data_IF_587031142597
#
_entry.id   IF_587031142597
#
_cell.length_a   1.000
_cell.length_b   1.000
_cell.length_c   1.000
_cell.angle_alpha   90.00
_cell.angle_beta   90.00
_cell.angle_gamma   90.00
#
_symmetry.space_group_name_H-M   'P 1'
#
loop_
_entity.id
_entity.type
_entity.pdbx_description
1 polymer ?
#
# COMPACT_ATOMS: atom_id res chain seq x y z
N UNK A 1 7.47 -16.53 14.81
CA UNK A 1 6.64 -15.09 15.07
C UNK A 1 5.52 -15.88 15.12
N UNK A 2 3.93 -15.47 16.27
CA UNK A 2 2.88 -15.94 15.65
C UNK A 2 2.08 -14.47 15.48
N UNK A 3 0.97 -14.17 15.53
CA UNK A 3 -0.15 -13.22 15.62
C UNK A 3 -0.32 -12.42 16.72
N UNK A 4 -0.93 -13.33 17.72
CA UNK A 4 -1.14 -12.75 18.82
C UNK A 4 -0.19 -12.14 19.80
N UNK A 5 1.40 -12.66 19.90
CA UNK A 5 2.22 -12.30 20.55
C UNK A 5 2.97 -10.65 19.35
N UNK A 6 2.70 -11.05 18.46
CA UNK A 6 3.49 -9.64 17.72
C UNK A 6 2.18 -8.54 16.96
N UNK A 7 0.92 -8.90 17.58
CA UNK A 7 -0.28 -7.97 17.78
C UNK A 7 -0.05 -6.79 19.00
N UNK A 8 0.24 -7.29 19.89
CA UNK A 8 0.93 -6.89 21.67
C UNK A 8 1.70 -6.09 21.43
N UNK A 9 2.51 -6.53 20.68
CA UNK A 9 4.22 -5.27 19.89
C UNK A 9 3.96 -4.57 19.05
N UNK A 10 3.05 -4.76 18.31
CA UNK A 10 2.87 -3.61 17.65
C UNK A 10 1.86 -2.51 18.00
N UNK A 11 0.91 -3.16 18.64
CA UNK A 11 -0.12 -1.80 19.04
C UNK A 11 0.22 -0.77 19.19
N UNK A 12 1.34 -0.31 19.73
CA UNK A 12 1.31 0.96 19.87
C UNK A 12 1.81 1.92 18.18
N UNK A 13 1.75 1.18 17.42
CA UNK A 13 2.11 1.64 16.05
C UNK A 13 0.34 1.67 15.41
N UNK A 14 -0.65 1.04 16.03
CA UNK A 14 -1.83 1.30 15.71
C UNK A 14 -2.24 1.62 15.91
N UNK A 15 -2.03 2.34 17.79
CA UNK A 15 -2.53 3.88 18.56
C UNK A 15 -1.99 5.02 17.91
N UNK A 16 -1.05 5.00 17.17
CA UNK A 16 -0.32 5.89 16.28
C UNK A 16 -0.94 6.33 15.65
N UNK A 17 -1.97 4.96 14.74
CA UNK A 17 -2.38 5.60 13.43
C UNK A 17 -3.71 5.89 14.01
N UNK A 18 -4.83 5.88 15.34
CA UNK A 18 -5.25 6.32 15.77
C UNK A 18 -5.38 7.29 16.54
N UNK A 19 -4.28 8.21 16.42
CA UNK A 19 -4.08 9.15 17.25
C UNK A 19 -3.85 10.61 16.37
N UNK A 20 -3.56 10.02 14.59
CA UNK A 20 -3.12 10.48 14.21
C UNK A 20 -4.63 10.89 13.11
N UNK A 21 -5.79 10.20 13.46
CA UNK A 21 -6.76 10.31 12.97
C UNK A 21 -7.49 11.82 13.03
N UNK A 22 -7.97 12.07 12.74
CA UNK A 22 -8.91 13.28 12.69
C UNK A 22 -10.29 12.94 12.89
N UNK A 23 -10.99 13.78 13.36
CA UNK A 23 -12.47 14.22 13.61
C UNK A 23 -13.24 13.79 12.23
N UNK A 24 -13.41 14.19 11.10
CA UNK A 24 -13.54 14.03 10.35
C UNK A 24 -13.07 12.37 9.32
N UNK A 25 -12.55 11.94 10.19
CA UNK A 25 -11.74 10.46 9.75
C UNK A 25 -10.53 10.19 8.25
N UNK A 26 -9.55 11.61 8.07
CA UNK A 26 -8.51 11.40 7.85
C UNK A 26 -7.56 11.12 8.69
N UNK A 27 -6.88 10.06 7.93
CA UNK A 27 -5.20 9.64 9.13
C UNK A 27 -4.73 10.48 7.91
N UNK A 28 -3.71 11.03 9.00
CA UNK A 28 -2.59 12.18 8.44
C UNK A 28 -1.15 11.68 8.21
N UNK A 29 -0.24 12.03 7.44
CA UNK A 29 0.89 11.13 7.61
C UNK A 29 1.27 11.03 8.90
N UNK A 30 1.52 11.90 9.62
CA UNK A 30 2.04 12.73 10.76
C UNK A 30 1.28 13.77 11.73
N UNK A 31 1.97 14.23 12.92
CA UNK A 31 1.04 15.23 13.60
C UNK A 31 0.50 16.59 12.57
N UNK A 32 1.84 16.57 11.56
CA UNK A 32 1.60 18.02 10.56
C UNK A 32 0.52 18.06 9.75
N UNK A 33 -0.92 17.24 10.02
CA UNK A 33 -1.45 17.07 8.78
C UNK A 33 -1.72 17.17 6.86
N UNK A 34 -0.93 16.45 7.18
CA UNK A 34 -0.47 15.94 5.54
C UNK A 34 -1.51 14.81 5.54
N UNK A 35 -2.55 14.55 4.69
CA UNK A 35 -2.85 13.38 4.32
C UNK A 35 -2.48 12.77 2.65
N UNK A 36 -2.50 11.57 2.63
CA UNK A 36 -2.05 11.16 1.22
C UNK A 36 -3.30 9.92 1.13
N UNK A 37 -4.07 9.94 -0.01
CA UNK A 37 -5.08 8.55 -0.09
C UNK A 37 -4.89 7.31 -0.30
N UNK A 38 -3.56 6.89 -1.01
CA UNK A 38 -2.55 5.89 -0.47
C UNK A 38 -2.50 5.35 0.73
N UNK A 39 -1.88 6.17 1.69
CA UNK A 39 -1.41 6.04 2.97
C UNK A 39 -2.28 5.64 3.62
N UNK A 40 -3.37 6.69 3.74
CA UNK A 40 -4.48 6.60 4.49
C UNK A 40 -5.37 4.69 4.16
N UNK A 41 -5.36 4.47 3.18
CA UNK A 41 -6.17 3.46 3.19
C UNK A 41 -4.85 2.35 3.36
N UNK A 42 -3.71 2.27 3.18
CA UNK A 42 -3.02 1.47 4.15
C UNK A 42 -3.01 1.48 6.00
N UNK A 43 -3.48 2.32 6.15
CA UNK A 43 -4.11 3.08 7.77
C UNK A 43 -5.00 2.25 8.06
N UNK A 44 -6.27 1.91 6.83
CA UNK A 44 -7.69 1.63 6.86
C UNK A 44 -7.40 -0.48 7.11
N UNK A 45 -6.40 -0.62 6.09
CA UNK A 45 -5.81 -2.24 6.27
C UNK A 45 -5.29 -2.20 7.51
N UNK A 46 -4.75 -1.51 7.94
CA UNK A 46 -3.98 -1.77 9.43
C UNK A 46 -4.94 -1.69 10.68
N UNK A 47 -5.90 -0.85 10.36
CA UNK A 47 -7.06 -0.67 11.33
C UNK A 47 -7.99 -1.91 11.59
N UNK A 48 -8.20 -2.41 10.24
CA UNK A 48 -9.34 -3.47 9.81
C UNK A 48 -8.65 -5.21 10.39
N UNK A 49 -6.95 -4.96 9.98
CA UNK A 49 -6.41 -6.21 11.16
C UNK A 49 -6.51 -6.16 12.29
N UNK A 50 -6.54 -5.05 13.12
CA UNK A 50 -7.03 -4.85 14.43
C UNK A 50 -8.36 -4.90 14.91
N UNK A 51 -9.19 -4.29 14.03
CA UNK A 51 -10.65 -4.84 14.60
C UNK A 51 -11.47 -3.02 14.70
N UNK A 52 -10.54 -2.30 14.73
CA UNK A 52 -10.55 -0.64 15.27
C UNK A 52 -11.82 -0.43 14.14
N UNK A 53 -12.76 -0.95 14.36
CA UNK A 53 -14.08 -0.46 13.28
C UNK A 53 -14.42 0.73 13.51
N UNK A 54 -14.68 1.42 14.72
CA UNK A 54 -15.28 2.74 14.40
C UNK A 54 -14.51 4.11 13.76
N UNK A 55 -12.80 3.71 13.95
CA UNK A 55 -11.85 4.66 13.41
C UNK A 55 -12.00 3.97 12.17
N UNK A 56 -11.83 2.85 11.82
CA UNK A 56 -12.01 2.25 10.23
C UNK A 56 -13.24 2.79 9.11
N UNK A 57 -14.18 3.23 10.08
CA UNK A 57 -15.64 3.52 9.28
C UNK A 57 -15.60 4.48 9.26
N UNK A 58 -14.97 5.73 10.02
CA UNK A 58 -14.57 7.00 10.04
C UNK A 58 -13.74 7.47 8.90
N UNK A 59 -12.83 6.69 8.99
CA UNK A 59 -11.83 6.80 7.59
C UNK A 59 -12.17 6.15 6.17
N UNK A 60 -13.13 5.10 6.36
CA UNK A 60 -13.96 4.95 5.14
C UNK A 60 -14.85 6.12 4.56
N UNK A 61 -15.51 6.78 5.43
CA UNK A 61 -16.35 7.34 5.07
C UNK A 61 -15.60 8.80 4.61
N UNK A 62 -14.72 8.84 5.15
CA UNK A 62 -14.28 10.38 4.75
C UNK A 62 -13.40 10.11 3.26
N UNK A 63 -12.95 9.29 2.75
CA UNK A 63 -12.55 8.51 1.48
C UNK A 63 -13.44 8.84 0.95
N UNK A 64 -14.50 7.98 0.95
CA UNK A 64 -15.39 8.08 0.03
C UNK A 64 -16.18 9.50 -0.32
N UNK A 65 -16.36 10.40 0.79
CA UNK A 65 -16.95 11.61 0.70
C UNK A 65 -15.98 12.68 -0.15
N UNK A 66 -14.91 12.27 0.40
CA UNK A 66 -13.88 13.38 -0.93
C UNK A 66 -13.42 12.43 -2.58
N UNK A 67 -14.26 11.38 -2.94
CA UNK A 67 -14.09 10.85 -4.16
C UNK A 67 -15.53 11.93 -4.97
N UNK A 68 -14.70 12.45 -5.71
CA UNK A 68 -15.80 13.84 -6.70
C UNK A 68 -16.71 13.15 -7.79
N UNK A 69 -17.47 14.28 -8.34
CA UNK A 69 -18.61 13.46 -9.29
C UNK A 69 -18.03 12.63 -10.66
N UNK A 70 -16.23 12.45 -11.10
CA UNK A 70 -15.85 11.28 -11.86
C UNK A 70 -15.19 10.38 -11.24
N UNK A 71 -15.46 10.00 -10.08
CA UNK A 71 -14.91 8.87 -9.56
C UNK A 71 -12.82 9.44 -8.72
N UNK A 72 -12.70 10.25 -8.48
CA UNK A 72 -11.44 10.90 -8.18
C UNK A 72 -11.41 11.51 -6.98
N UNK A 73 -9.78 11.19 -6.52
CA UNK A 73 -9.73 11.78 -5.29
C UNK A 73 -8.62 12.58 -5.47
N UNK A 74 -8.65 13.94 -4.79
CA UNK A 74 -7.25 14.57 -4.95
C UNK A 74 -5.77 13.59 -4.44
N UNK A 75 -4.92 13.81 -4.71
CA UNK A 75 -3.87 13.26 -4.29
C UNK A 75 -3.20 13.56 -2.73
N UNK A 76 -3.51 14.37 -2.86
CA UNK A 76 -3.37 15.49 -1.13
C UNK A 76 -3.63 15.96 -0.42
N UNK A 77 -3.97 16.10 0.66
CA UNK A 77 -4.66 17.13 1.26
C UNK A 77 -4.06 17.71 2.81
N UNK A 78 -3.88 18.64 3.17
CA UNK A 78 -3.50 19.49 4.39
C UNK A 78 -4.58 20.04 5.11
N UNK A 79 -4.90 19.32 6.00
CA UNK A 79 -5.68 20.03 7.53
C UNK A 79 -7.06 20.05 6.83
N UNK A 80 -7.30 18.98 6.21
CA UNK A 80 -8.81 18.45 5.53
C UNK A 80 -8.82 19.15 3.89
N UNK A 81 -7.89 20.06 3.55
CA UNK A 81 -8.36 20.29 2.21
C UNK A 81 -7.56 20.13 1.30
N UNK A 82 -8.12 19.69 -0.04
CA UNK A 82 -7.21 19.01 -0.93
C UNK A 82 -5.87 20.49 -1.57
N UNK A 83 -4.62 20.27 -1.23
CA UNK A 83 -3.82 21.18 -2.42
C UNK A 83 -3.01 20.92 -3.57
N UNK A 84 -3.80 19.79 -4.47
CA UNK A 84 -3.08 19.47 -5.75
C UNK A 84 -4.42 19.61 -6.11
N UNK A 85 -4.03 19.55 -7.78
CA UNK A 85 -4.97 20.55 -8.74
C UNK A 85 -4.96 19.03 -9.46
N UNK A 86 -4.49 17.47 -9.80
CA UNK A 86 -4.91 16.87 -10.01
C UNK A 86 -4.81 15.74 -9.40
N UNK A 87 -5.34 14.63 -10.12
CA UNK A 87 -5.62 13.21 -9.85
C UNK A 87 -4.51 12.03 -10.08
N UNK A 88 -4.45 11.36 -9.31
CA UNK A 88 -3.19 9.93 -9.39
C UNK A 88 -4.59 8.66 -9.84
N UNK A 89 -4.07 8.16 -10.80
CA UNK A 89 -4.98 7.00 -11.21
C UNK A 89 -4.99 5.75 -10.15
N UNK A 90 -4.01 5.72 -9.28
CA UNK A 90 -4.43 4.01 -8.59
C UNK A 90 -4.61 4.96 -7.24
N UNK A 91 -4.82 6.36 -6.97
CA UNK A 91 -5.31 6.73 -5.41
C UNK A 91 -7.07 6.29 -4.68
N UNK A 92 -7.85 6.32 -6.16
CA UNK A 92 -8.78 6.11 -5.99
C UNK A 92 -9.06 4.88 -5.73
N UNK A 93 -9.10 3.71 -6.50
CA UNK A 93 -9.10 2.43 -6.89
C UNK A 93 -8.67 1.49 -5.66
N UNK A 94 -7.48 2.29 -4.58
CA UNK A 94 -6.76 1.58 -4.22
C UNK A 94 -7.81 0.51 -2.49
N UNK A 95 -9.19 1.94 -2.30
CA UNK A 95 -9.53 1.33 -1.27
C UNK A 95 -10.05 0.09 -1.15
N UNK A 96 -10.26 -0.35 -2.27
CA UNK A 96 -10.99 -1.92 -2.65
C UNK A 96 -9.96 -2.55 -1.91
N UNK A 97 -9.13 -2.55 -1.69
CA UNK A 97 -7.42 -3.44 -0.76
C UNK A 97 -8.44 -3.01 0.71
N UNK A 98 -8.13 -2.16 1.31
CA UNK A 98 -9.07 -1.58 2.81
C UNK A 98 -10.24 -2.74 3.01
N UNK A 99 -11.32 -2.53 2.06
CA UNK A 99 -12.33 -2.93 1.90
C UNK A 99 -12.47 -4.61 2.10
N UNK A 100 -11.76 -5.09 1.40
CA UNK A 100 -11.14 -6.55 1.13
C UNK A 100 -10.90 -7.37 2.67
N UNK A 101 -9.78 -6.04 2.78
CA UNK A 101 -9.36 -6.94 4.20
C UNK A 101 -10.39 -6.56 5.47
N UNK A 102 -11.44 -5.98 5.14
CA UNK A 102 -12.19 -5.49 6.20
C UNK A 102 -12.93 -7.00 6.23
N UNK A 103 -13.43 -7.22 4.41
CA UNK A 103 -14.40 -8.23 4.34
C UNK A 103 -14.26 -10.01 4.68
N UNK A 104 -12.25 -9.65 5.06
CA UNK A 104 -11.72 -10.75 4.87
C UNK A 104 -11.76 -11.04 6.63
N UNK A 105 -11.59 -10.22 7.10
CA UNK A 105 -11.99 -10.20 8.79
C UNK A 105 -13.53 -10.39 8.95
N UNK A 106 -14.26 -9.68 8.59
CA UNK A 106 -15.55 -9.79 9.17
C UNK A 106 -16.31 -8.78 8.25
N UNK A 107 -16.99 -9.41 7.06
CA UNK A 107 -17.55 -9.04 6.35
C UNK A 107 -19.05 -8.81 6.68
N UNK A 108 -19.55 -8.49 8.03
CA UNK A 108 -20.65 -7.79 8.63
C UNK A 108 -20.44 -6.43 8.33
N UNK A 109 -18.78 -5.59 8.29
CA UNK A 109 -18.78 -4.09 7.99
C UNK A 109 -19.08 -3.87 6.35
N UNK A 110 -18.63 -4.62 5.35
CA UNK A 110 -19.20 -4.45 4.48
C UNK A 110 -20.21 -4.26 4.12
N UNK A 111 -21.28 -5.53 5.03
CA UNK A 111 -22.74 -5.45 4.69
C UNK A 111 -23.55 -3.91 5.11
N UNK A 112 -22.44 -3.65 6.25
CA UNK A 112 -23.08 -2.31 6.56
C UNK A 112 -23.20 -1.14 6.00
N UNK A 113 -21.45 -1.26 5.30
CA UNK A 113 -21.72 0.38 4.21
C UNK A 113 -22.46 0.00 3.43
N UNK A 114 -22.90 -1.32 2.67
CA UNK A 114 -23.43 -1.54 1.14
C UNK A 114 -25.07 -1.33 1.40
N UNK A 115 -25.07 -0.65 2.82
CA UNK A 115 -26.92 -0.30 3.13
C UNK A 115 -26.87 0.95 2.73
N UNK A 116 -25.65 1.34 2.61
CA UNK A 116 -25.59 2.94 2.86
C UNK A 116 -25.61 3.06 1.00
N UNK A 117 -26.80 4.39 1.14
CA UNK A 117 -27.35 4.48 -0.34
C UNK A 117 -26.72 5.26 -1.37
N UNK A 118 -25.27 5.64 -0.71
CA UNK A 118 -24.31 6.28 -2.28
C UNK A 118 -23.11 5.05 -2.32
N UNK A 119 -23.07 4.35 -1.59
CA UNK A 119 -21.69 3.31 -1.28
C UNK A 119 -21.05 2.77 -2.54
N UNK A 120 -22.11 1.87 -3.11
CA UNK A 120 -21.82 0.72 -4.78
C UNK A 120 -21.20 2.02 -5.42
N UNK A 121 -22.17 2.99 -5.34
CA UNK A 121 -22.26 3.95 -6.73
C UNK A 121 -21.12 4.81 -6.69
N UNK A 122 -20.23 5.34 -5.88
CA UNK A 122 -18.84 5.45 -5.77
C UNK A 122 -17.71 4.82 -5.98
N UNK A 123 -18.23 3.47 -5.81
CA UNK A 123 -17.19 2.38 -6.11
C UNK A 123 -17.07 2.03 -7.66
N UNK A 124 -19.00 2.26 -8.09
CA UNK A 124 -18.65 1.50 -9.34
C UNK A 124 -17.99 2.74 -9.85
N UNK A 125 -18.46 4.17 -9.79
CA UNK A 125 -17.62 5.36 -10.64
C UNK A 125 -16.09 5.55 -10.91
N UNK A 126 -15.76 5.03 -9.44
CA UNK A 126 -14.31 4.95 -9.09
C UNK A 126 -13.73 4.07 -9.86
N UNK A 127 -14.03 2.72 -10.32
CA UNK A 127 -13.73 1.95 -11.57
C UNK A 127 -14.10 1.91 -13.31
N UNK A 128 -15.17 2.80 -13.16
CA UNK A 128 -15.82 3.02 -14.26
C UNK A 128 -14.76 4.45 -14.85
N UNK A 129 -14.49 5.57 -14.00
CA UNK A 129 -13.18 6.26 -14.43
C UNK A 129 -11.93 5.82 -14.36
N UNK A 130 -11.92 4.94 -13.46
CA UNK A 130 -10.14 4.33 -14.14
C UNK A 130 -10.30 3.33 -15.62
N UNK A 131 -11.09 3.12 -16.20
CA UNK A 131 -11.32 2.53 -17.56
C UNK A 131 -10.24 3.63 -18.60
N UNK A 132 -10.55 5.57 -18.34
CA UNK A 132 -10.37 6.55 -19.00
C UNK A 132 -8.91 6.38 -18.77
N UNK A 133 -8.10 5.80 -17.55
CA UNK A 133 -6.78 6.07 -17.57
C UNK A 133 -5.58 5.29 -18.63
N UNK A 134 -6.59 4.34 -19.10
CA UNK A 134 -6.07 3.22 -19.49
C UNK A 134 -5.17 3.70 -21.40
N UNK A 135 -4.01 3.26 -20.84
CA UNK A 135 -3.63 3.61 -22.79
C UNK A 135 -3.46 2.32 -23.22
N UNK A 136 -3.15 2.63 -24.59
CA UNK A 136 -3.26 1.58 -25.98
C UNK A 136 -2.70 -0.05 -25.61
N UNK A 137 -1.46 -0.10 -24.74
CA UNK A 137 -0.60 -1.23 -24.64
C UNK A 137 -1.26 -1.87 -22.87
N UNK A 138 -2.30 -0.93 -22.29
CA UNK A 138 -3.25 -1.40 -21.35
C UNK A 138 -2.63 -1.00 -20.14
N UNK A 139 -1.47 -0.47 -20.01
CA UNK A 139 -1.20 0.17 -18.70
C UNK A 139 -2.24 1.29 -18.47
N UNK A 140 -1.68 2.09 -17.24
CA UNK A 140 -2.59 3.15 -16.64
C UNK A 140 -1.79 4.65 -16.84
N UNK A 141 -2.09 5.47 -17.40
CA UNK A 141 -1.69 6.79 -17.07
C UNK A 141 -1.41 7.49 -15.48
N UNK A 142 -0.26 7.58 -15.35
CA UNK A 142 -0.27 8.27 -13.76
C UNK A 142 -1.04 8.99 -13.36
N UNK A 143 -1.28 10.17 -13.92
CA UNK A 143 -2.12 11.01 -13.03
C UNK A 143 -3.33 12.17 -14.20
N UNK A 144 -4.07 12.46 -14.09
CA UNK A 144 -5.26 13.74 -15.15
C UNK A 144 -4.98 15.06 -14.13
N UNK A 145 -4.91 15.90 -15.06
CA UNK A 145 -5.01 17.18 -14.72
C UNK A 145 -6.12 17.97 -15.63
N UNK A 146 -6.14 19.57 -15.52
CA UNK A 146 -6.81 20.00 -16.30
C UNK A 146 -6.75 20.21 -18.04
N UNK A 147 -5.50 19.93 -18.34
CA UNK A 147 -4.89 19.96 -19.70
C UNK A 147 -4.88 17.88 -20.24
N UNK A 148 -5.30 17.34 -19.36
CA UNK A 148 -5.94 15.71 -19.68
C UNK A 148 -5.22 14.85 -18.45
N UNK A 149 -4.43 13.73 -19.61
CA UNK A 149 -4.08 12.84 -18.97
C UNK A 149 -2.58 12.68 -18.95
N UNK A 150 -1.67 12.44 -18.54
CA UNK A 150 0.14 12.46 -18.45
C UNK A 150 0.77 11.52 -19.57
N UNK A 151 1.49 11.84 -20.01
CA UNK A 151 2.33 10.87 -21.28
C UNK A 151 2.86 9.89 -20.58
N UNK A 152 2.88 9.71 -19.23
CA UNK A 152 3.67 8.80 -18.54
C UNK A 152 2.59 7.65 -17.63
N UNK A 153 2.93 6.03 -17.27
CA UNK A 153 2.36 5.52 -16.44
C UNK A 153 3.57 5.07 -15.72
N UNK A 154 3.32 4.55 -14.14
CA UNK A 154 4.10 4.28 -13.32
C UNK A 154 3.95 2.70 -13.25
N UNK A 155 4.75 1.91 -13.07
CA UNK A 155 4.61 0.67 -12.30
C UNK A 155 4.16 0.25 -11.60
N UNK A 156 4.67 1.17 -10.37
CA UNK A 156 4.03 0.85 -8.77
C UNK A 156 2.80 1.18 -9.12
N UNK A 157 2.03 2.42 -9.75
CA UNK A 157 0.60 2.58 -9.96
C UNK A 157 0.31 2.04 -10.73
N UNK A 158 0.00 1.23 -12.12
CA UNK A 158 -0.49 0.36 -12.68
C UNK A 158 -0.92 -1.47 -11.70
N UNK A 159 0.51 -1.74 -10.77
CA UNK A 159 0.48 -3.01 -10.40
C UNK A 159 -0.25 -2.70 -8.78
N UNK A 160 -0.23 -1.75 -8.19
CA UNK A 160 -1.52 -1.06 -7.49
C UNK A 160 -2.56 -1.29 -7.73
N UNK A 161 -3.40 -0.29 -9.36
CA UNK A 161 -4.48 -0.48 -9.73
C UNK A 161 -4.98 -2.23 -10.21
N UNK A 162 -3.90 -3.16 -10.78
CA UNK A 162 -4.33 -4.53 -10.88
C UNK A 162 -4.24 -5.21 -9.70
N UNK A 163 -3.85 -4.75 -8.60
CA UNK A 163 -4.42 -5.09 -7.02
C UNK A 163 -5.67 -4.83 -6.79
N UNK A 164 -5.64 -3.49 -7.13
CA UNK A 164 -7.61 -2.97 -6.39
C UNK A 164 -8.38 -3.31 -7.31
N UNK A 165 -8.01 -3.74 -8.74
CA UNK A 165 -9.18 -4.73 -9.39
C UNK A 165 -9.45 -5.93 -9.37
N UNK A 166 -8.43 -6.83 -8.74
CA UNK A 166 -8.82 -8.00 -8.11
C UNK A 166 -9.73 -8.15 -7.07
N UNK A 167 -8.70 -7.17 -5.80
CA UNK A 167 -9.88 -6.52 -4.58
C UNK A 167 -11.23 -6.45 -4.80
N UNK A 168 -11.84 -6.21 -5.85
CA UNK A 168 -13.08 -5.68 -5.80
C UNK A 168 -13.77 -6.56 -7.03
N UNK A 169 -13.05 -7.79 -7.23
CA UNK A 169 -13.45 -8.57 -8.58
C UNK A 169 -14.32 -8.38 -9.79
N UNK A 170 -13.80 -6.98 -10.41
CA UNK A 170 -14.09 -6.30 -11.54
C UNK A 170 -13.25 -7.01 -12.47
N UNK A 171 -13.38 -8.26 -13.15
CA UNK A 171 -12.78 -8.66 -14.08
C UNK A 171 -11.81 -9.60 -14.40
N UNK A 172 -11.38 -10.79 -14.69
CA UNK A 172 -10.72 -11.57 -15.22
C UNK A 172 -9.97 -11.73 -16.67
N UNK A 173 -10.38 -10.24 -16.88
CA UNK A 173 -9.83 -9.82 -18.61
C UNK A 173 -8.53 -9.13 -18.17
N UNK A 174 -7.73 -8.73 -17.35
CA UNK A 174 -6.79 -7.62 -17.19
C UNK A 174 -5.53 -8.87 -17.58
N UNK A 175 -5.24 -9.29 -18.66
CA UNK A 175 -3.65 -10.26 -19.08
C UNK A 175 -2.88 -9.49 -19.12
N UNK A 176 -1.91 -9.22 -18.06
CA UNK A 176 -0.51 -8.33 -18.74
C UNK A 176 -0.01 -10.01 -18.53
N UNK A 177 0.52 -10.51 -19.55
CA UNK A 177 1.42 -11.94 -19.90
C UNK A 177 2.67 -11.51 -20.10
N UNK A 178 2.83 -10.00 -19.90
CA UNK A 178 4.52 -9.57 -19.57
C UNK A 178 4.72 -8.40 -19.70
N UNK A 179 5.04 -7.78 -18.27
CA UNK A 179 5.85 -6.05 -18.14
C UNK A 179 6.86 -6.34 -18.69
N UNK A 180 6.45 -5.42 -19.87
CA UNK A 180 8.13 -4.93 -20.41
C UNK A 180 8.01 -3.59 -20.35
N UNK A 181 9.73 -3.11 -19.77
CA UNK A 181 9.90 -2.13 -19.38
C UNK A 181 10.17 -0.93 -20.76
N UNK A 182 9.63 0.52 -20.68
CA UNK A 182 9.62 1.34 -21.36
C UNK A 182 10.08 2.78 -20.38
N UNK A 183 10.49 3.60 -21.46
CA UNK A 183 10.27 4.99 -21.57
C UNK A 183 9.11 5.66 -20.99
N UNK A 184 8.45 4.93 -20.90
CA UNK A 184 6.58 5.69 -20.48
C UNK A 184 6.86 5.47 -18.95
N UNK A 185 7.26 4.57 -18.65
CA UNK A 185 7.54 4.63 -16.95
C UNK A 185 8.52 5.73 -16.36
N UNK A 186 9.14 6.30 -17.13
CA UNK A 186 10.09 7.18 -16.50
C UNK A 186 9.22 8.63 -16.58
N UNK A 187 8.73 8.78 -14.94
CA UNK A 187 8.07 10.48 -14.63
C UNK A 187 9.04 11.08 -14.59
N UNK A 188 8.57 12.74 -15.20
CA UNK A 188 9.46 13.45 -15.15
C UNK A 188 11.14 13.56 -15.31
N UNK A 189 11.03 12.52 -16.36
CA UNK A 189 12.34 12.31 -17.09
C UNK A 189 13.41 11.53 -16.26
N UNK A 190 12.79 11.20 -15.07
CA UNK A 190 13.64 9.84 -13.85
C UNK A 190 13.65 8.83 -14.41
N UNK A 191 14.38 8.05 -14.35
CA UNK A 191 14.79 6.61 -14.19
C UNK A 191 14.06 5.78 -13.15
N UNK A 192 12.86 5.62 -13.48
CA UNK A 192 12.53 5.19 -11.78
C UNK A 192 12.92 3.49 -12.02
N UNK A 193 13.51 2.54 -12.57
CA UNK A 193 13.69 1.47 -11.79
C UNK A 193 15.01 1.32 -11.08
N UNK A 194 15.28 2.90 -10.26
CA UNK A 194 16.32 3.25 -9.17
C UNK A 194 15.58 2.88 -8.24
N UNK A 195 14.32 3.22 -7.96
CA UNK A 195 13.29 2.62 -6.72
C UNK A 195 12.39 1.87 -6.70
N UNK A 196 12.86 0.83 -5.64
CA UNK A 196 12.77 -0.57 -5.04
C UNK A 196 11.23 -0.63 -4.79
N UNK A 197 10.28 -0.27 -5.03
CA UNK A 197 8.73 -0.21 -4.99
C UNK A 197 8.60 -0.37 -6.77
N UNK A 198 9.11 0.53 -8.11
CA UNK A 198 8.66 -0.18 -9.50
C UNK A 198 10.12 -1.86 -9.09
N UNK A 199 10.87 -1.94 -8.34
CA UNK A 199 11.31 -3.16 -8.57
C UNK A 199 10.28 -4.37 -8.27
N UNK A 200 9.42 -4.45 -6.90
CA UNK A 200 8.68 -5.25 -5.79
C UNK A 200 7.15 -5.15 -6.25
N UNK A 201 6.33 -4.52 -6.30
CA UNK A 201 5.26 -4.28 -6.64
C UNK A 201 5.07 -5.33 -7.94
N UNK A 202 5.49 -5.26 -9.19
CA UNK A 202 4.84 -6.76 -10.13
C UNK A 202 5.20 -8.03 -9.80
N UNK A 203 5.75 -8.37 -8.46
CA UNK A 203 5.86 -9.40 -7.71
C UNK A 203 4.86 -9.33 -7.17
N UNK A 204 4.64 -8.47 -6.52
CA UNK A 204 3.58 -8.03 -5.20
C UNK A 204 2.36 -8.29 -6.24
N UNK A 205 1.98 -7.86 -7.09
CA UNK A 205 0.65 -8.18 -8.29
C UNK A 205 0.44 -9.61 -9.01
N UNK A 206 1.84 -10.23 -8.20
CA UNK A 206 1.63 -11.76 -9.36
C UNK A 206 1.67 -11.64 -11.24
N UNK A 207 2.31 -10.49 -11.38
CA UNK A 207 2.61 -10.44 -12.87
C UNK A 207 4.48 -11.06 -12.73
N UNK A 208 5.11 -10.88 -12.44
CA UNK A 208 6.12 -11.42 -12.14
C UNK A 208 6.58 -12.43 -11.11
N UNK A 209 7.09 -13.85 -11.01
CA UNK A 209 6.71 -14.64 -10.26
C UNK A 209 8.29 -15.53 -10.43
N UNK A 210 9.72 -15.07 -11.06
CA UNK A 210 10.43 -16.23 -10.65
C UNK A 210 11.28 -15.80 -9.43
N UNK A 211 11.58 -16.54 -8.70
CA UNK A 211 12.74 -16.83 -7.34
C UNK A 211 13.50 -15.94 -7.75
N UNK A 212 13.96 -16.27 -8.57
CA UNK A 212 15.81 -15.79 -8.57
C UNK A 212 16.08 -14.45 -9.28
N UNK A 213 14.82 -14.07 -10.01
CA UNK A 213 14.95 -12.46 -10.40
C UNK A 213 14.61 -11.80 -9.43
N UNK A 214 13.53 -12.29 -8.84
CA UNK A 214 13.72 -11.36 -7.12
C UNK A 214 14.43 -11.10 -6.50
N UNK A 215 15.34 -12.57 -6.28
CA UNK A 215 16.77 -12.43 -5.24
C UNK A 215 17.71 -11.74 -5.92
N UNK A 216 18.01 -12.14 -7.00
CA UNK A 216 19.12 -10.88 -7.84
C UNK A 216 19.21 -9.36 -8.08
N UNK A 217 17.48 -9.19 -8.27
CA UNK A 217 17.29 -7.69 -8.17
C UNK A 217 17.44 -7.06 -6.91
N UNK A 218 16.64 -7.64 -5.48
CA UNK A 218 16.84 -7.36 -4.41
C UNK A 218 18.26 -7.21 -3.46
N UNK A 219 19.36 -7.41 -4.32
CA UNK A 219 20.32 -7.50 -3.98
C UNK A 219 21.14 -5.55 -3.91
N UNK A 220 20.57 -5.00 -5.34
CA UNK A 220 20.57 -4.00 -5.30
C UNK A 220 19.90 -2.62 -4.27
N UNK A 221 18.95 -3.51 -3.42
CA UNK A 221 18.37 -2.52 -2.72
C UNK A 221 18.15 -2.92 -1.64
N UNK A 222 18.78 -4.38 -0.92
CA UNK A 222 18.62 -5.05 0.44
C UNK A 222 20.04 -4.78 0.68
N UNK A 223 20.26 -3.64 2.34
CA UNK A 223 20.98 -3.42 2.57
C UNK A 223 21.20 -4.94 4.69
N UNK A 224 21.91 -5.87 4.33
CA UNK A 224 21.87 -6.88 5.37
C UNK A 224 21.85 -6.72 6.60
N UNK A 225 21.12 -6.67 7.61
CA UNK A 225 20.73 -6.46 9.07
C UNK A 225 19.61 -5.16 8.90
N UNK A 226 19.59 -4.70 7.97
CA UNK A 226 18.62 -2.79 7.98
C UNK A 226 17.57 -3.32 7.48
N UNK A 227 17.25 -3.26 6.18
CA UNK A 227 16.00 -3.31 5.38
C UNK A 227 16.35 -3.37 3.86
N UNK A 228 15.42 -2.63 3.32
CA UNK A 228 15.12 -2.11 1.59
C UNK A 228 15.21 -0.97 1.94
N UNK A 229 15.95 -0.35 0.91
CA UNK A 229 16.49 1.16 0.41
C UNK A 229 15.20 1.89 -0.93
N UNK A 230 14.65 2.77 -0.26
CA UNK A 230 13.80 3.29 -1.08
C UNK A 230 14.47 3.46 -2.81
N UNK A 231 15.63 4.07 -2.70
CA UNK A 231 16.20 4.42 -4.37
C UNK A 231 18.30 3.58 -3.76
N UNK A 232 17.68 2.91 -5.32
CA UNK A 232 19.22 1.98 -4.84
C UNK A 232 20.86 2.94 -4.87
N UNK A 233 20.84 3.93 -5.10
CA UNK A 233 22.07 4.48 -4.67
C UNK A 233 22.54 5.13 -3.37
N UNK A 234 20.91 5.57 -2.73
CA UNK A 234 20.79 6.59 -2.00
C UNK A 234 21.08 5.60 -0.35
N UNK A 235 22.18 6.14 0.85
CA UNK A 235 22.44 4.94 2.05
C UNK A 235 21.06 5.22 2.85
N UNK A 236 20.21 4.98 2.48
CA UNK A 236 18.90 5.38 2.90
C UNK A 236 17.82 4.25 2.99
N UNK A 237 17.69 3.21 3.88
CA UNK A 237 16.74 2.07 3.96
C UNK A 237 15.27 3.16 4.39
N UNK A 238 13.77 2.56 3.86
CA UNK A 238 12.23 2.95 4.23
C UNK A 238 12.08 1.82 5.08
N UNK A 239 10.88 1.93 6.13
CA UNK A 239 10.79 0.79 7.01
C UNK A 239 9.24 0.65 6.07
N UNK A 240 8.70 1.25 5.23
CA UNK A 240 7.71 1.09 4.74
C UNK A 240 7.72 0.12 3.53
N UNK A 241 8.79 0.55 2.41
CA UNK A 241 8.98 0.05 1.37
C UNK A 241 9.94 -1.51 1.61
N UNK A 242 10.29 -1.41 2.80
CA UNK A 242 11.11 -3.08 3.76
C UNK A 242 9.59 -3.66 3.72
N UNK A 243 8.71 -2.90 4.13
CA UNK A 243 7.38 -3.90 4.85
C UNK A 243 6.58 -4.33 3.91
N UNK A 244 6.41 -3.78 2.83
CA UNK A 244 6.11 -3.88 1.58
C UNK A 244 7.08 -4.95 0.39
N UNK A 245 7.97 -4.97 0.53
CA UNK A 245 8.71 -5.50 0.02
C UNK A 245 8.90 -7.27 0.84
N UNK A 246 8.78 -7.13 2.15
CA UNK A 246 8.07 -8.62 2.93
C UNK A 246 7.13 -9.36 2.21
N UNK A 247 5.61 -8.62 1.86
CA UNK A 247 4.53 -8.57 1.32
C UNK A 247 4.92 -9.29 -0.44
N UNK A 248 5.99 -8.83 -0.92
CA UNK A 248 6.03 -9.40 -2.33
C UNK A 248 7.00 -10.71 -2.14
N UNK A 249 7.90 -10.85 -1.26
CA UNK A 249 8.82 -11.85 -0.81
C UNK A 249 7.89 -13.61 -0.44
N UNK A 250 6.67 -12.80 0.41
CA UNK A 250 6.13 -13.89 0.75
C UNK A 250 5.24 -14.35 -0.53
N UNK A 251 4.44 -13.42 -1.09
CA UNK A 251 3.47 -13.47 -2.50
C UNK A 251 4.34 -14.46 -3.48
N UNK A 252 5.86 -13.89 -3.31
CA UNK A 252 6.50 -15.03 -4.70
C UNK A 252 7.38 -16.29 -3.86
N UNK A 253 6.89 -16.73 -2.87
CA UNK A 253 7.14 -17.87 -1.83
C UNK A 253 8.41 -17.61 -1.63
N UNK A 254 8.89 -16.46 -1.21
CA UNK A 254 10.64 -16.20 -0.32
C UNK A 254 10.36 -16.30 0.97
N UNK A 255 9.93 -16.93 1.66
CA UNK A 255 9.44 -16.82 2.90
C UNK A 255 10.71 -17.05 4.45
N UNK A 256 11.50 -17.35 4.39
CA UNK A 256 12.81 -17.19 4.71
C UNK A 256 13.34 -15.58 4.72
N UNK A 257 13.27 -14.90 3.53
CA UNK A 257 13.59 -14.08 3.29
C UNK A 257 12.65 -12.92 3.63
N UNK A 258 11.33 -12.87 3.40
CA UNK A 258 10.80 -12.24 4.41
C UNK A 258 10.95 -11.88 5.53
N UNK A 259 10.88 -13.25 6.52
CA UNK A 259 10.94 -13.57 8.02
C UNK A 259 12.57 -12.78 8.42
N UNK A 260 13.56 -12.64 7.35
CA UNK A 260 14.41 -12.06 8.03
C UNK A 260 14.33 -10.35 7.50
N UNK A 261 14.02 -9.74 6.66
CA UNK A 261 13.82 -8.63 6.34
C UNK A 261 12.82 -7.94 7.81
N UNK A 262 11.60 -8.72 7.73
CA UNK A 262 11.17 -8.32 8.93
C UNK A 262 11.25 -8.34 10.26
N UNK A 263 12.07 -9.34 10.55
CA UNK A 263 13.17 -9.11 11.83
C UNK A 263 13.97 -8.72 11.78
N UNK A 264 14.57 -7.80 10.78
CA UNK A 264 15.41 -6.70 10.86
C UNK A 264 14.71 -5.28 11.05
N UNK A 265 13.52 -5.21 10.53
CA UNK A 265 12.27 -4.00 10.91
C UNK A 265 12.19 -3.91 12.60
N UNK A 266 12.44 -4.91 13.13
CA UNK A 266 11.60 -5.07 14.65
C UNK A 266 12.52 -4.53 15.25
N UNK A 267 13.61 -4.51 14.95
CA UNK A 267 14.99 -4.13 15.65
C UNK A 267 14.37 -2.58 16.03
N UNK A 268 14.19 -1.38 14.65
CA UNK A 268 14.04 -0.05 14.69
C UNK A 268 13.25 0.70 15.26
N UNK A 269 11.98 -0.33 15.84
CA UNK A 269 11.03 0.45 16.63
C UNK A 269 11.43 0.93 18.01
N UNK A 270 11.13 2.50 18.20
CA UNK A 270 11.56 2.75 18.84
C UNK A 270 11.07 2.75 20.52
N UNK A 271 11.45 3.51 21.60
CA UNK A 271 10.79 3.58 22.64
C UNK A 271 9.63 3.43 23.03
N UNK A 272 8.91 4.28 22.47
CA UNK A 272 7.49 4.54 22.22
C UNK A 272 6.62 3.48 21.79
N UNK A 273 7.22 2.53 21.04
CA UNK A 273 6.64 1.07 20.51
C UNK A 273 5.98 1.71 18.65
N UNK A 274 6.64 2.85 18.16
CA UNK A 274 6.38 3.26 17.12
C UNK A 274 7.59 3.07 16.28
N UNK A 275 7.50 2.89 15.13
CA UNK A 275 8.68 3.63 13.82
C UNK A 275 9.08 4.48 13.30
N UNK A 276 9.86 4.74 12.94
CA UNK A 276 10.20 5.59 12.56
C UNK A 276 10.24 6.08 11.09
N UNK A 277 10.16 6.86 9.59
CA UNK A 277 10.04 6.62 8.63
C UNK A 277 11.21 5.83 7.79
N UNK A 278 12.70 6.09 8.29
CA UNK A 278 13.38 5.18 7.66
C UNK A 278 14.64 5.63 8.41
N UNK A 279 15.96 4.92 8.29
CA UNK A 279 17.35 5.09 8.91
C UNK A 279 18.30 5.75 7.57
N UNK A 280 19.06 6.36 8.14
CA UNK A 280 20.28 6.52 7.04
C UNK A 280 21.77 6.04 7.74
N UNK A 281 21.63 4.74 6.89
CA UNK A 281 22.92 4.22 7.53
C UNK A 281 24.57 4.29 7.64
N UNK A 282 24.98 4.91 6.76
CA UNK A 282 26.19 5.84 6.96
C UNK A 282 26.36 7.34 7.68
N UNK A 283 25.00 7.40 8.33
CA UNK A 283 25.12 8.59 9.20
C UNK A 283 24.77 7.80 10.62
N UNK A 284 24.06 6.95 10.11
CA UNK A 284 23.68 6.36 11.65
C UNK A 284 22.43 7.07 12.29
N UNK A 285 21.44 7.31 11.67
CA UNK A 285 20.59 8.84 11.87
C UNK A 285 18.92 7.95 11.67
N UNK A 286 18.34 8.26 12.41
CA UNK A 286 16.81 8.24 11.69
C UNK A 286 16.58 9.28 10.51
N UNK A 287 16.37 9.05 9.55
CA UNK A 287 15.73 10.18 8.32
C UNK A 287 14.67 9.73 7.86
N UNK A 288 13.96 10.71 7.19
CA UNK A 288 13.25 12.20 7.87
C UNK A 288 13.55 11.94 9.46
N UNK A 289 13.20 12.96 9.98
CA UNK A 289 12.88 12.80 11.48
C UNK A 289 10.97 12.74 11.92
N UNK A 290 10.88 11.94 11.59
CA UNK A 290 8.95 11.55 11.55
C UNK A 290 9.19 10.12 11.35
N UNK A 291 7.65 10.30 11.96
CA UNK A 291 7.58 8.67 12.48
C UNK A 291 5.75 8.22 11.52
N UNK A 292 6.12 8.68 10.02
CA UNK A 292 4.68 8.36 9.40
C UNK A 292 3.50 7.46 9.70
N UNK A 293 2.34 7.31 9.77
CA UNK A 293 1.45 6.72 10.21
C UNK A 293 1.16 5.33 8.86
N UNK A 294 1.45 5.77 7.94
CA UNK A 294 1.85 4.66 6.80
C UNK A 294 3.00 3.75 6.96
N UNK A 295 3.99 4.10 7.26
CA UNK A 295 5.46 3.41 7.74
C UNK A 295 4.89 2.36 8.88
N UNK A 296 3.91 3.11 9.87
CA UNK A 296 3.15 2.06 10.82
C UNK A 296 2.42 0.68 10.69
N UNK A 297 1.78 1.37 9.83
CA UNK A 297 0.54 0.58 8.66
C UNK A 297 0.82 -0.20 8.04
N UNK A 298 2.30 -0.34 7.42
CA UNK A 298 2.93 -1.26 6.39
C UNK A 298 3.46 -2.11 7.25
N UNK A 299 4.67 -1.73 8.61
CA UNK A 299 4.80 -2.76 9.20
C UNK A 299 3.48 -3.90 9.87
N UNK A 300 2.47 -3.14 10.33
CA UNK A 300 1.23 -3.90 10.53
C UNK A 300 0.80 -5.39 9.90
N UNK A 301 0.65 -4.88 8.62
CA UNK A 301 0.07 -5.05 7.07
C UNK A 301 1.44 -6.18 7.10
N UNK A 302 2.55 -5.96 7.16
CA UNK A 302 3.42 -7.09 6.67
C UNK A 302 3.53 -8.21 7.36
N UNK A 303 3.91 -7.61 8.95
CA UNK A 303 3.81 -8.83 10.45
C UNK A 303 3.02 -9.33 9.90
N UNK A 304 1.09 -9.12 10.28
CA UNK A 304 0.51 -9.63 9.91
C UNK A 304 0.31 -10.68 8.74
N UNK A 305 0.70 -10.47 7.44
CA UNK A 305 1.12 -11.46 6.25
C UNK A 305 1.84 -12.34 6.68
N UNK A 306 2.86 -12.08 6.91
CA UNK A 306 3.87 -13.43 7.12
C UNK A 306 3.66 -14.29 8.42
N UNK A 307 2.72 -13.76 9.98
CA UNK A 307 1.95 -15.10 10.68
C UNK A 307 1.10 -15.49 9.91
N UNK A 308 -0.15 -14.82 9.09
CA UNK A 308 -1.08 -15.69 8.13
C UNK A 308 -1.04 -16.83 7.24
N UNK A 309 0.32 -16.31 6.56
CA UNK A 309 1.10 -17.21 5.05
C UNK A 309 1.93 -18.49 6.53
N UNK A 310 2.37 -18.48 7.61
CA UNK A 310 2.80 -19.46 8.30
C UNK A 310 1.55 -20.63 8.63
N UNK A 311 0.15 -19.90 9.19
CA UNK A 311 -0.57 -20.15 9.88
C UNK A 311 -1.22 -20.85 8.98
N UNK A 312 -1.56 -20.71 7.84
CA UNK A 312 -2.36 -20.83 6.68
C UNK A 312 -1.84 -21.53 5.25
N UNK A 313 -0.71 -22.32 5.48
CA UNK A 313 -0.54 -23.28 4.31
C UNK A 313 -1.39 -23.61 3.60
N UNK A 314 -2.81 -24.03 3.46
CA UNK A 314 -4.02 -24.67 2.96
C UNK A 314 -4.97 -23.83 2.88
N UNK A 315 -4.98 -22.69 3.31
CA UNK A 315 -6.04 -21.91 3.05
C UNK A 315 -6.32 -20.40 2.78
N UNK A 316 -7.19 -19.53 2.38
CA UNK A 316 -7.39 -18.51 2.46
C UNK A 316 -7.20 -17.81 3.71
N UNK A 317 -5.72 -16.93 3.23
CA UNK A 317 -5.41 -15.91 4.69
C UNK A 317 -6.02 -14.78 5.15
N UNK A 318 -6.15 -14.71 6.18
CA UNK A 318 -6.63 -13.59 6.49
C UNK A 318 -6.00 -11.93 6.02
N UNK A 319 -5.43 -12.00 5.30
CA UNK A 319 -4.47 -10.85 4.53
C UNK A 319 -4.64 -10.58 3.10
N UNK A 320 -4.79 -9.57 2.66
CA UNK A 320 -5.28 -8.91 1.07
C UNK A 320 -4.66 -9.00 0.41
N UNK A 321 -3.11 -8.97 0.60
CA UNK A 321 -1.93 -9.28 -0.15
C UNK A 321 -1.79 -10.74 -0.43
N UNK A 322 -2.00 -11.47 0.59
CA UNK A 322 -1.57 -12.69 0.55
C UNK A 322 -2.79 -13.81 -0.03
N UNK A 323 -4.25 -13.14 0.26
CA UNK A 323 -5.57 -13.87 -0.54
C UNK A 323 -5.50 -13.91 -1.58
N UNK A 324 -4.76 -12.50 -2.42
CA UNK A 324 -4.69 -11.84 -3.93
C UNK A 324 -3.97 -12.72 -4.84
N UNK A 325 -2.75 -12.93 -3.95
CA UNK A 325 -1.77 -14.36 -4.28
C UNK A 325 -2.00 -15.64 -4.72
N UNK A 326 -3.13 -16.16 -4.34
CA UNK A 326 -3.70 -17.71 -4.32
C UNK A 326 -5.23 -17.53 -5.43
N UNK A 327 -5.52 -15.95 -5.64
CA UNK A 327 -6.57 -15.89 -6.89
C UNK A 327 -5.68 -15.79 -7.87
#
# INVERSE_FOLDING_TARGET
MNWPELRQKLEPAKDWIIKNQSDDGSISWDEKGKCDPWDHCECLIALAIYEEWDAWHKGVNWFLENINQHGLIPPEFQNQRATQMHFESHHAPYISLALMQASLIDKKQIDYLSKKSNFKEKIDLIFYELNNFKDEDGYYFWAKDKKGYSDNSLITATMSILLSIKANDISKDINFDTLKWSKKFNRDGQDRSRFSMDFYYPFLAGIKKDKCEFKETLKSFYVEGIGVKCVKEEPWVTFAESSECVLAALVNGNENLAEEIFKNLLQFQNSDGIFPTGYQYDLKTFWPDEKSTWTNAAVIIAGHALCTYKENKIGIGSNVFINLSNS
#
